data_IF_952758232756
#
_entry.id   IF_952758232756
#
_cell.length_a   1.000
_cell.length_b   1.000
_cell.length_c   1.000
_cell.angle_alpha   90.00
_cell.angle_beta   90.00
_cell.angle_gamma   90.00
#
_symmetry.space_group_name_H-M   'P 1'
#
loop_
_entity.id
_entity.type
_entity.pdbx_description
1 polymer ?
#
# COMPACT_ATOMS: atom_id res chain seq x y z
N UNK A 1 49.42 -25.17 29.96
CA UNK A 1 49.19 -24.07 28.88
C UNK A 1 47.40 -24.20 28.82
N UNK A 2 47.52 -22.84 29.09
CA UNK A 2 45.69 -22.14 28.73
C UNK A 2 45.21 -22.46 27.28
N UNK A 3 44.80 -23.32 27.52
CA UNK A 3 43.88 -23.06 26.16
C UNK A 3 43.00 -21.99 26.02
N UNK A 4 43.83 -20.61 25.16
CA UNK A 4 42.51 -19.49 25.67
C UNK A 4 41.44 -19.94 24.16
N UNK A 5 40.16 -20.44 24.82
CA UNK A 5 39.09 -20.03 24.12
C UNK A 5 38.66 -18.86 23.92
N UNK A 6 39.15 -19.00 22.49
CA UNK A 6 38.54 -17.31 21.77
C UNK A 6 36.95 -16.82 22.16
N UNK A 7 36.71 -16.01 22.85
CA UNK A 7 35.46 -15.52 23.12
C UNK A 7 34.72 -15.01 21.52
N UNK A 8 34.04 -16.11 20.98
CA UNK A 8 32.86 -15.64 19.93
C UNK A 8 32.37 -14.48 19.70
N UNK A 9 32.30 -13.44 20.38
CA UNK A 9 31.12 -12.74 20.67
C UNK A 9 30.27 -12.79 19.34
N UNK A 10 29.06 -12.48 19.93
CA UNK A 10 27.99 -12.49 18.49
C UNK A 10 28.52 -10.21 18.08
N UNK A 11 27.70 -10.48 16.82
CA UNK A 11 28.07 -9.61 15.88
C UNK A 11 27.82 -8.37 17.33
N UNK A 12 26.54 -8.36 17.66
CA UNK A 12 25.85 -7.34 18.65
C UNK A 12 26.68 -7.30 19.72
N UNK A 13 27.25 -7.82 20.55
CA UNK A 13 28.25 -7.86 21.27
C UNK A 13 29.68 -6.91 21.16
N UNK A 14 29.71 -7.29 19.64
CA UNK A 14 31.41 -6.23 19.21
C UNK A 14 30.93 -4.81 18.71
N UNK A 15 29.69 -4.64 18.12
CA UNK A 15 29.46 -3.20 17.52
C UNK A 15 28.75 -2.45 19.08
N UNK A 16 28.20 -2.81 19.96
CA UNK A 16 27.31 -2.40 20.86
C UNK A 16 26.13 -2.15 20.70
N UNK A 17 25.12 -2.03 21.12
CA UNK A 17 23.83 -2.18 21.09
C UNK A 17 23.16 -0.99 20.80
N UNK A 18 23.69 0.24 20.16
CA UNK A 18 23.44 1.39 19.68
C UNK A 18 23.89 1.70 18.15
N UNK A 19 25.37 1.28 17.57
CA UNK A 19 25.81 1.35 16.88
C UNK A 19 24.82 -0.58 15.66
N UNK A 20 24.54 -1.14 16.44
CA UNK A 20 23.66 -2.31 15.97
C UNK A 20 22.24 -1.88 15.49
N UNK A 21 21.74 -0.84 16.35
CA UNK A 21 20.58 -0.35 15.75
C UNK A 21 20.69 0.54 14.96
N UNK A 22 21.88 1.39 14.20
CA UNK A 22 21.88 2.08 13.30
C UNK A 22 21.69 1.38 12.26
N UNK A 23 22.73 0.64 12.44
CA UNK A 23 22.79 -0.47 11.04
C UNK A 23 21.71 -1.15 10.74
N UNK A 24 20.80 -1.96 11.47
CA UNK A 24 19.30 -2.51 11.24
C UNK A 24 18.90 -1.12 10.54
N UNK A 25 18.90 0.04 10.91
CA UNK A 25 17.89 1.33 10.80
C UNK A 25 18.42 1.81 9.17
N UNK A 26 19.37 1.16 8.75
CA UNK A 26 20.04 1.37 7.33
C UNK A 26 19.41 0.11 6.49
N UNK A 27 18.87 -0.56 6.98
CA UNK A 27 17.50 -1.92 5.99
C UNK A 27 17.06 -0.67 5.85
N UNK A 28 16.87 -1.06 4.34
CA UNK A 28 15.73 -0.19 3.59
C UNK A 28 13.90 -1.09 3.21
N UNK A 29 14.05 -2.37 3.23
CA UNK A 29 13.09 -3.30 3.26
C UNK A 29 13.26 -4.05 4.93
N UNK A 30 11.82 -3.37 5.18
CA UNK A 30 12.00 -4.30 6.41
C UNK A 30 11.67 -6.26 6.21
N UNK A 31 11.04 -6.86 5.54
CA UNK A 31 11.74 -8.12 4.93
C UNK A 31 13.22 -8.43 5.44
N UNK A 32 14.11 -7.83 5.40
CA UNK A 32 15.62 -8.02 5.88
C UNK A 32 15.47 -8.74 7.09
N UNK A 33 15.00 -7.25 7.67
CA UNK A 33 14.79 -7.55 9.26
C UNK A 33 14.18 -8.90 9.65
N UNK A 34 13.18 -9.68 8.70
CA UNK A 34 12.69 -10.93 8.92
C UNK A 34 13.82 -12.05 8.68
N UNK A 35 14.49 -11.93 7.46
CA UNK A 35 15.59 -12.38 7.34
C UNK A 35 17.09 -12.77 8.68
N UNK A 36 16.68 -11.13 9.13
CA UNK A 36 17.92 -11.66 10.52
C UNK A 36 17.65 -11.94 11.56
N UNK A 37 16.03 -12.11 11.74
CA UNK A 37 15.11 -12.71 12.81
C UNK A 37 15.55 -13.92 12.70
N UNK A 38 15.43 -15.07 11.23
CA UNK A 38 15.64 -16.08 11.29
C UNK A 38 17.14 -16.26 11.01
N UNK A 39 18.06 -15.70 10.92
CA UNK A 39 19.53 -16.15 11.45
C UNK A 39 19.77 -16.46 12.96
N UNK A 40 19.42 -15.98 13.94
CA UNK A 40 19.74 -15.89 15.26
C UNK A 40 18.74 -15.52 16.24
N UNK A 41 18.19 -16.58 17.10
CA UNK A 41 17.40 -16.16 18.68
C UNK A 41 17.87 -14.56 18.71
N UNK A 42 18.88 -14.57 19.32
CA UNK A 42 19.33 -13.66 19.90
C UNK A 42 18.88 -11.73 19.16
N UNK A 43 19.05 -12.19 17.73
CA UNK A 43 18.98 -11.03 17.17
C UNK A 43 17.71 -10.92 16.86
N UNK A 44 16.27 -11.86 16.87
CA UNK A 44 15.42 -11.82 16.39
C UNK A 44 14.67 -11.07 18.34
N UNK A 45 15.45 -11.20 19.25
CA UNK A 45 14.93 -11.28 20.67
C UNK A 45 15.37 -9.72 20.14
N UNK A 46 16.84 -9.04 20.16
CA UNK A 46 16.84 -7.24 20.39
C UNK A 46 15.90 -6.90 18.99
N UNK A 47 15.79 -7.16 17.80
CA UNK A 47 14.52 -6.56 16.68
C UNK A 47 13.44 -6.36 17.80
N UNK A 48 12.77 -7.77 18.08
CA UNK A 48 10.97 -6.97 18.91
C UNK A 48 11.57 -6.18 20.03
N UNK A 49 12.51 -6.39 21.03
CA UNK A 49 12.42 -5.75 22.29
C UNK A 49 12.63 -4.07 22.05
N UNK A 50 13.37 -3.89 20.67
CA UNK A 50 13.59 -2.30 20.83
C UNK A 50 12.98 -1.88 19.16
N UNK A 51 11.86 -2.94 18.81
CA UNK A 51 10.62 -2.21 17.73
C UNK A 51 10.93 -2.21 16.67
N UNK A 52 12.16 -2.74 16.14
CA UNK A 52 13.20 -1.77 14.90
C UNK A 52 12.01 -2.15 13.31
N UNK A 53 11.10 -3.23 13.39
CA UNK A 53 10.36 -3.28 12.85
C UNK A 53 9.48 -2.10 12.72
N UNK A 54 8.78 -1.56 13.55
CA UNK A 54 7.84 -0.38 13.69
C UNK A 54 8.29 0.62 13.24
N UNK A 55 9.99 1.03 13.79
CA UNK A 55 10.60 1.91 13.23
C UNK A 55 10.55 2.13 11.74
N UNK A 56 11.35 0.96 11.58
CA UNK A 56 11.33 1.05 9.65
C UNK A 56 10.04 1.33 8.61
N UNK A 57 8.76 0.82 9.41
CA UNK A 57 7.60 0.77 8.66
C UNK A 57 7.07 2.15 8.79
N UNK A 58 7.02 2.69 9.86
CA UNK A 58 6.94 4.13 10.37
C UNK A 58 7.72 5.38 9.87
N UNK A 59 8.84 4.77 9.20
CA UNK A 59 9.39 5.81 8.27
C UNK A 59 9.12 5.63 7.07
N UNK A 60 9.20 4.11 6.33
CA UNK A 60 8.44 3.94 5.26
C UNK A 60 7.27 5.05 4.76
N UNK A 61 6.63 4.90 5.76
CA UNK A 61 4.86 5.34 5.56
C UNK A 61 4.50 6.29 6.63
N UNK A 62 5.03 7.12 6.57
CA UNK A 62 4.86 8.26 7.72
C UNK A 62 3.26 9.04 7.80
N UNK A 63 2.75 8.95 7.12
CA UNK A 63 1.14 9.34 7.08
C UNK A 63 0.60 8.15 7.99
N UNK A 64 0.63 7.02 8.51
CA UNK A 64 0.34 5.91 9.43
C UNK A 64 0.54 6.65 11.14
N UNK A 65 1.37 7.78 11.44
CA UNK A 65 1.65 8.15 12.47
C UNK A 65 1.10 9.25 12.90
N UNK A 66 -0.46 9.08 13.51
CA UNK A 66 -1.12 9.86 14.76
C UNK A 66 -1.84 9.32 15.40
N UNK A 67 -2.70 8.25 14.78
CA UNK A 67 -3.98 7.87 14.87
C UNK A 67 -4.07 6.40 14.78
N UNK A 68 -3.48 5.72 14.43
CA UNK A 68 -3.92 4.14 14.31
C UNK A 68 -2.90 3.12 15.54
N UNK A 69 -4.41 2.98 16.29
CA UNK A 69 -3.70 1.60 17.48
C UNK A 69 -4.14 0.02 16.55
N UNK A 70 -2.77 -0.30 16.27
CA UNK A 70 -3.02 -1.48 15.74
C UNK A 70 -3.02 -2.30 16.98
N UNK A 71 -4.40 -3.28 16.92
CA UNK A 71 -4.78 -4.14 17.87
C UNK A 71 -4.67 -5.57 17.20
N UNK A 72 -4.44 -6.60 17.49
CA UNK A 72 -4.16 -7.81 16.87
C UNK A 72 -5.30 -8.35 17.35
N UNK A 73 -6.35 -8.63 16.81
CA UNK A 73 -7.79 -9.81 17.14
C UNK A 73 -7.17 -11.18 17.17
N UNK A 74 -6.52 -11.76 17.90
CA UNK A 74 -6.79 -13.17 17.89
C UNK A 74 -6.41 -13.46 19.48
N UNK A 75 -7.18 -13.30 20.33
CA UNK A 75 -7.60 -14.18 21.34
C UNK A 75 -8.21 -13.70 22.19
N UNK A 76 -9.71 -13.10 21.69
CA UNK A 76 -10.80 -12.98 23.09
C UNK A 76 -10.77 -13.76 24.25
N UNK A 77 -10.37 -12.77 25.71
CA UNK A 77 -10.94 -12.43 26.14
C UNK A 77 -10.49 -11.77 27.49
N UNK A 78 -10.80 -10.56 26.92
CA UNK A 78 -11.71 -9.78 28.40
C UNK A 78 -12.45 -8.74 28.15
N UNK A 79 -12.77 -8.31 28.76
CA UNK A 79 -13.92 -6.94 28.49
C UNK A 79 -13.07 -5.46 28.59
N UNK A 80 -14.03 -4.39 27.86
CA UNK A 80 -13.97 -3.50 28.18
C UNK A 80 -14.02 -2.62 29.81
N UNK A 81 -12.88 -2.77 30.28
CA UNK A 81 -12.52 -1.95 31.63
C UNK A 81 -11.07 -2.42 32.03
N UNK A 82 -10.53 -1.42 32.29
CA UNK A 82 -9.45 -1.40 33.30
C UNK A 82 -7.90 -1.48 32.19
N UNK A 83 -7.50 -1.00 32.00
CA UNK A 83 -5.87 0.05 31.67
C UNK A 83 -5.09 -0.35 32.98
N UNK A 84 -4.79 -1.65 33.23
CA UNK A 84 -4.23 -1.41 34.15
C UNK A 84 -2.66 -2.82 33.82
N UNK A 85 -1.49 -2.05 33.81
CA UNK A 85 -0.56 -2.15 33.86
C UNK A 85 0.49 -3.77 32.79
N UNK A 86 -0.39 -3.86 31.45
CA UNK A 86 0.03 -4.69 30.82
C UNK A 86 0.89 -4.29 29.84
N UNK A 87 1.46 -2.79 29.70
CA UNK A 87 2.39 -2.61 28.90
C UNK A 87 3.85 -2.92 28.64
N UNK A 88 4.19 -3.96 28.94
CA UNK A 88 5.45 -4.77 28.51
C UNK A 88 5.63 -5.72 28.68
N UNK A 89 4.79 -6.57 28.55
CA UNK A 89 4.70 -8.20 28.20
C UNK A 89 5.79 -8.50 26.80
N UNK A 90 6.67 -9.24 27.27
CA UNK A 90 7.34 -10.10 25.75
C UNK A 90 6.27 -10.90 24.44
N UNK A 91 5.09 -11.02 25.29
CA UNK A 91 4.17 -11.41 23.98
C UNK A 91 3.52 -10.06 23.61
N UNK A 92 3.26 -9.14 24.05
CA UNK A 92 2.79 -7.77 23.27
C UNK A 92 3.61 -7.58 22.11
N UNK A 93 5.25 -7.17 22.36
CA UNK A 93 6.10 -7.07 21.67
C UNK A 93 6.51 -7.74 20.77
N UNK A 94 6.32 -9.23 20.59
CA UNK A 94 6.46 -10.17 19.72
C UNK A 94 4.89 -9.75 18.62
N UNK A 95 4.07 -9.67 19.31
CA UNK A 95 2.76 -9.27 18.71
C UNK A 95 2.84 -7.89 17.65
N UNK A 96 2.93 -6.81 18.57
CA UNK A 96 3.59 -5.16 17.87
C UNK A 96 4.69 -5.75 16.42
N UNK A 97 5.59 -6.81 16.48
CA UNK A 97 6.84 -7.34 15.76
C UNK A 97 5.93 -7.78 14.71
N UNK A 98 5.43 -9.23 14.72
CA UNK A 98 4.81 -9.75 13.61
C UNK A 98 3.94 -8.55 13.02
N UNK A 99 2.83 -7.87 13.52
CA UNK A 99 1.86 -6.66 12.86
C UNK A 99 2.51 -5.69 11.77
N UNK A 100 3.83 -5.17 12.24
CA UNK A 100 4.53 -4.22 11.51
C UNK A 100 5.73 -5.13 10.32
N UNK A 101 5.90 -6.49 10.63
CA UNK A 101 6.63 -6.89 9.91
C UNK A 101 5.91 -7.46 8.63
N UNK A 102 4.92 -8.11 8.93
CA UNK A 102 3.58 -8.59 7.62
C UNK A 102 3.09 -6.93 7.04
N UNK A 103 3.03 -5.54 7.61
CA UNK A 103 2.39 -4.91 7.47
C UNK A 103 3.43 -4.13 5.87
N UNK A 104 4.96 -4.11 6.68
CA UNK A 104 6.42 -4.35 6.06
C UNK A 104 6.06 -4.88 4.26
N UNK A 105 5.79 -6.27 4.52
CA UNK A 105 6.25 -7.03 3.64
C UNK A 105 4.84 -6.97 2.83
N UNK A 106 3.45 -6.52 3.39
CA UNK A 106 2.22 -6.21 2.33
C UNK A 106 2.34 -4.89 1.65
N UNK A 107 3.40 -4.11 1.62
CA UNK A 107 3.71 -2.65 1.32
C UNK A 107 5.13 -2.60 0.79
N UNK A 108 5.86 -4.19 0.38
CA UNK A 108 6.88 -4.09 -0.64
C UNK A 108 6.14 -3.57 -2.37
N UNK A 109 7.14 -2.87 -2.42
CA UNK A 109 6.66 -2.16 -4.00
C UNK A 109 6.72 -3.43 -5.30
N UNK A 110 6.53 -4.65 -4.98
CA UNK A 110 7.08 -5.92 -5.99
C UNK A 110 6.07 -6.32 -6.66
N UNK A 111 4.71 -5.60 -7.12
CA UNK A 111 3.58 -5.59 -7.93
C UNK A 111 2.61 -4.26 -7.98
N UNK A 112 2.87 -3.74 -8.94
CA UNK A 112 1.98 -2.71 -8.88
C UNK A 112 0.54 -3.25 -9.64
N UNK A 113 -0.64 -3.49 -9.21
CA UNK A 113 -2.15 -3.78 -9.55
C UNK A 113 -2.78 -2.65 -9.50
N UNK A 114 -3.92 -2.66 -9.92
CA UNK A 114 -5.23 -2.13 -10.31
C UNK A 114 -5.97 -2.10 -8.82
N UNK A 115 -5.79 -0.97 -8.25
CA UNK A 115 -6.88 -1.34 -6.73
C UNK A 115 -8.02 -0.57 -6.57
N UNK A 116 -8.71 -0.20 -7.55
CA UNK A 116 -10.21 0.52 -7.72
C UNK A 116 -10.51 -0.82 -8.07
N UNK A 117 -11.67 -1.33 -7.51
CA UNK A 117 -13.30 -2.22 -7.46
C UNK A 117 -13.80 -1.84 -7.88
N UNK A 118 -14.38 -0.25 -7.59
CA UNK A 118 -15.93 -0.28 -7.91
C UNK A 118 -16.35 1.07 -7.76
N UNK A 119 -16.87 1.30 -8.97
CA UNK A 119 -17.14 3.05 -9.58
C UNK A 119 -18.37 3.03 -7.87
N UNK A 120 -18.30 4.74 -7.44
CA UNK A 120 -19.27 4.73 -6.53
C UNK A 120 -20.22 5.73 -6.62
N UNK A 121 -19.21 6.92 -7.74
CA UNK A 121 -20.17 7.91 -7.95
C UNK A 121 -19.80 9.03 -8.53
N UNK A 122 -20.17 9.89 -9.59
CA UNK A 122 -19.65 11.33 -10.45
C UNK A 122 -20.63 12.29 -9.47
N UNK A 123 -20.21 13.68 -10.00
CA UNK A 123 -20.77 15.00 -9.36
C UNK A 123 -21.64 15.38 -10.00
N UNK A 124 -21.43 15.46 -11.72
CA UNK A 124 -23.15 14.80 -12.41
C UNK A 124 -22.02 13.67 -13.78
N UNK A 125 -23.28 13.49 -14.50
CA UNK A 125 -23.68 12.63 -15.85
C UNK A 125 -24.60 13.20 -16.60
N UNK A 126 -23.53 13.30 -17.67
CA UNK A 126 -24.65 14.10 -19.18
C UNK A 126 -25.78 12.93 -19.28
N UNK A 127 -25.73 12.06 -20.06
CA UNK A 127 -26.16 10.89 -20.45
C UNK A 127 -26.32 9.71 -20.20
N UNK A 128 -27.05 9.79 -18.85
CA UNK A 128 -26.91 8.94 -18.01
C UNK A 128 -28.70 7.64 -18.33
N UNK A 129 -27.90 6.24 -18.28
CA UNK A 129 -26.71 5.69 -18.20
C UNK A 129 -25.75 5.25 -19.13
N UNK A 130 -25.74 5.55 -20.15
CA UNK A 130 -25.00 5.37 -21.08
C UNK A 130 -23.46 6.26 -21.00
N UNK A 131 -23.32 7.24 -20.27
CA UNK A 131 -22.14 7.74 -20.14
C UNK A 131 -21.63 8.01 -18.59
N UNK A 132 -21.75 6.86 -17.60
CA UNK A 132 -21.78 6.61 -16.71
C UNK A 132 -20.24 6.27 -16.07
N UNK A 133 -20.15 6.66 -14.71
CA UNK A 133 -18.92 6.23 -14.09
C UNK A 133 -18.20 4.96 -14.64
N UNK A 134 -19.13 3.92 -14.41
CA UNK A 134 -18.68 2.68 -14.31
C UNK A 134 -17.88 2.31 -15.94
N UNK A 135 -18.36 2.89 -17.23
CA UNK A 135 -17.60 3.03 -18.31
C UNK A 135 -15.68 3.09 -18.06
N UNK A 136 -15.85 3.43 -16.49
CA UNK A 136 -13.73 4.03 -16.86
C UNK A 136 -13.62 2.78 -15.91
N UNK A 137 -14.25 1.85 -15.51
CA UNK A 137 -13.45 0.63 -14.55
C UNK A 137 -12.99 -0.03 -15.96
N UNK A 138 -13.17 -0.63 -17.18
CA UNK A 138 -12.49 -1.51 -17.78
C UNK A 138 -11.22 -0.44 -18.79
N UNK A 139 -10.35 -1.27 -19.12
CA UNK A 139 -9.34 -0.77 -20.15
C UNK A 139 -10.36 -0.71 -21.27
N UNK A 140 -10.81 0.75 -22.08
CA UNK A 140 -10.87 0.69 -23.53
C UNK A 140 -12.01 1.48 -23.63
N UNK A 141 -11.78 2.54 -24.61
CA UNK A 141 -12.91 3.30 -24.90
C UNK A 141 -14.50 3.04 -25.64
N UNK A 142 -14.18 1.09 -25.92
CA UNK A 142 -15.15 0.87 -26.48
C UNK A 142 -15.50 -0.15 -25.97
N UNK A 143 -16.93 -0.41 -25.96
CA UNK A 143 -17.21 -1.68 -25.42
C UNK A 143 -18.59 -2.39 -26.76
N UNK A 144 -18.07 -3.58 -26.86
CA UNK A 144 -18.73 -3.88 -28.68
C UNK A 144 -18.64 -2.73 -29.51
N UNK A 145 -19.85 -1.95 -30.40
CA UNK A 145 -19.77 -1.11 -31.39
C UNK A 145 -20.34 0.23 -30.39
N UNK A 146 -20.04 0.52 -28.91
CA UNK A 146 -20.72 1.50 -28.61
C UNK A 146 -19.26 2.22 -27.68
N UNK A 147 -19.35 3.37 -28.36
CA UNK A 147 -18.47 4.50 -26.99
C UNK A 147 -18.31 3.76 -25.33
N UNK A 148 -16.87 3.46 -24.46
CA UNK A 148 -17.35 3.74 -23.15
C UNK A 148 -16.92 4.99 -22.62
N UNK A 149 -17.30 5.36 -21.96
CA UNK A 149 -16.67 6.83 -21.69
C UNK A 149 -17.76 7.15 -20.09
N UNK A 150 -16.95 8.09 -19.63
CA UNK A 150 -17.88 8.74 -18.72
C UNK A 150 -18.11 10.29 -18.96
N UNK A 151 -19.04 11.09 -18.96
CA UNK A 151 -19.33 12.34 -19.30
C UNK A 151 -19.65 13.14 -18.40
N UNK A 152 -19.24 14.18 -18.16
CA UNK A 152 -19.53 15.51 -17.42
C UNK A 152 -20.82 16.16 -17.65
N UNK A 153 -21.87 16.77 -17.03
CA UNK A 153 -22.56 17.79 -17.67
C UNK A 153 -22.10 19.01 -18.05
N UNK A 154 -22.37 19.33 -19.35
CA UNK A 154 -21.86 20.51 -19.46
C UNK A 154 -22.08 22.09 -18.69
N UNK A 155 -20.98 22.42 -18.74
CA UNK A 155 -20.86 24.18 -18.19
C UNK A 155 -20.18 25.02 -18.57
N UNK A 156 -21.07 26.72 -18.70
CA UNK A 156 -20.82 27.47 -19.52
C UNK A 156 -18.94 28.52 -18.42
N UNK A 157 -19.26 27.88 -17.06
CA UNK A 157 -18.32 28.15 -16.71
C UNK A 157 -16.82 27.17 -16.64
N UNK A 158 -15.59 27.50 -17.33
CA UNK A 158 -14.83 26.23 -17.74
C UNK A 158 -14.03 25.66 -16.48
N UNK A 159 -14.40 26.86 -15.08
CA UNK A 159 -13.30 26.32 -14.23
C UNK A 159 -14.41 25.93 -12.78
N UNK A 160 -15.22 25.17 -13.12
CA UNK A 160 -16.18 23.88 -12.48
C UNK A 160 -15.47 22.92 -12.32
N UNK A 161 -15.64 22.40 -11.44
CA UNK A 161 -14.80 20.95 -11.11
C UNK A 161 -15.70 20.23 -11.32
N UNK A 162 -14.91 18.65 -11.88
CA UNK A 162 -16.10 17.11 -11.64
C UNK A 162 -15.13 16.17 -10.59
N UNK A 163 -15.75 15.34 -10.01
CA UNK A 163 -15.75 14.45 -9.00
C UNK A 163 -16.08 13.11 -9.35
N UNK A 164 -14.87 12.35 -9.51
CA UNK A 164 -15.20 10.91 -9.69
C UNK A 164 -14.93 9.99 -8.27
N UNK A 165 -15.73 9.08 -7.17
CA UNK A 165 -15.17 8.97 -6.51
C UNK A 165 -15.56 6.91 -6.72
N UNK A 166 -14.31 6.37 -6.51
CA UNK A 166 -14.27 4.86 -6.50
C UNK A 166 -13.61 4.72 -4.69
N UNK A 167 -14.39 3.15 -4.97
CA UNK A 167 -13.99 2.04 -3.86
C UNK A 167 -12.76 1.25 -4.73
N UNK A 168 -11.45 1.36 -3.18
CA UNK A 168 -10.49 0.43 -3.59
C UNK A 168 -11.01 -1.08 -3.31
N UNK A 169 -10.15 -2.27 -3.93
CA UNK A 169 -10.34 -3.60 -3.32
C UNK A 169 -9.65 -3.82 -1.96
N UNK A 170 -9.37 -3.07 -1.15
CA UNK A 170 -9.10 -3.16 0.21
C UNK A 170 -9.43 -1.77 0.68
N UNK A 171 -10.02 -2.18 2.03
CA UNK A 171 -10.03 -0.20 3.39
C UNK A 171 -8.40 -0.38 3.27
N UNK A 172 -7.40 -0.97 2.90
CA UNK A 172 -5.94 -0.96 2.89
C UNK A 172 -5.32 -1.02 1.93
N UNK A 173 -5.07 0.02 0.73
CA UNK A 173 -4.45 0.46 -0.40
C UNK A 173 -3.22 0.79 -0.10
N UNK A 174 -2.06 0.62 -0.08
CA UNK A 174 -0.65 1.43 -0.96
C UNK A 174 -0.67 1.74 -2.34
N UNK A 175 -1.11 3.04 -2.41
CA UNK A 175 -1.25 4.10 -3.96
C UNK A 175 -0.02 4.68 -4.23
N UNK A 176 0.19 4.24 -5.49
CA UNK A 176 1.60 5.07 -6.03
C UNK A 176 1.38 5.88 -7.12
N UNK A 177 0.23 5.17 -8.12
CA UNK A 177 0.26 6.04 -9.21
C UNK A 177 -1.25 5.80 -9.16
N UNK A 178 -1.64 7.06 -9.68
CA UNK A 178 -3.09 7.12 -10.39
C UNK A 178 -3.09 7.15 -11.65
N UNK A 179 -3.46 6.68 -12.74
CA UNK A 179 -4.06 6.99 -14.50
C UNK A 179 -4.90 7.05 -14.63
N UNK A 180 -5.17 7.75 -15.86
CA UNK A 180 -6.45 8.42 -16.25
C UNK A 180 -6.42 8.94 -17.54
N UNK A 181 -6.94 8.63 -18.02
CA UNK A 181 -7.24 8.46 -19.99
C UNK A 181 -8.59 9.23 -20.11
N UNK A 182 -8.32 10.15 -20.68
CA UNK A 182 -9.30 11.29 -21.65
C UNK A 182 -9.73 10.58 -22.48
N UNK A 183 -11.39 11.23 -22.86
CA UNK A 183 -11.96 10.40 -23.84
C UNK A 183 -12.08 11.24 -24.90
N UNK A 184 -11.61 10.78 -26.64
CA UNK A 184 -12.43 11.18 -27.79
C UNK A 184 -12.94 10.90 -28.04
N UNK A 185 -13.67 11.63 -28.31
CA UNK A 185 -15.35 11.77 -29.00
C UNK A 185 -14.66 11.37 -30.88
N UNK A 186 -14.56 10.54 -30.82
CA UNK A 186 -14.09 9.82 -32.46
C UNK A 186 -15.98 9.76 -33.39
N UNK A 187 -16.49 10.24 -33.01
CA UNK A 187 -17.92 10.27 -33.12
C UNK A 187 -18.05 11.85 -33.64
N UNK A 188 -17.61 12.90 -33.38
CA UNK A 188 -17.84 13.85 -33.52
C UNK A 188 -16.65 14.91 -34.18
N UNK A 189 -16.93 15.89 -35.04
CA UNK A 189 -16.21 16.84 -36.26
C UNK A 189 -14.97 17.02 -35.85
N UNK A 190 -14.23 16.72 -36.04
CA UNK A 190 -12.23 17.45 -35.65
C UNK A 190 -12.32 16.47 -34.54
N UNK A 191 -12.86 15.15 -33.83
CA UNK A 191 -12.32 14.59 -32.75
C UNK A 191 -11.44 15.35 -31.29
N UNK A 192 -12.61 15.99 -31.04
CA UNK A 192 -12.04 16.75 -30.13
C UNK A 192 -12.03 15.84 -28.45
N UNK A 193 -10.94 16.02 -27.79
CA UNK A 193 -10.70 15.55 -26.44
C UNK A 193 -11.12 16.21 -25.59
N UNK A 194 -12.25 15.82 -24.40
CA UNK A 194 -12.62 16.07 -23.19
C UNK A 194 -12.17 15.86 -22.08
N UNK A 195 -10.63 16.51 -21.70
CA UNK A 195 -9.50 16.11 -21.01
C UNK A 195 -10.43 17.29 -19.68
N UNK A 196 -9.63 17.43 -18.82
CA UNK A 196 -9.26 18.64 -17.80
C UNK A 196 -8.14 19.16 -18.03
N UNK A 197 -8.19 20.78 -17.58
CA UNK A 197 -6.67 21.15 -17.35
C UNK A 197 -5.81 20.48 -16.71
N UNK A 198 -5.88 20.00 -15.49
CA UNK A 198 -5.59 19.44 -14.11
C UNK A 198 -6.29 18.61 -13.55
N UNK A 199 -5.44 17.63 -12.86
CA UNK A 199 -5.98 16.61 -11.70
C UNK A 199 -5.40 16.77 -10.39
N UNK A 200 -6.45 16.59 -9.57
CA UNK A 200 -5.98 16.24 -8.13
C UNK A 200 -6.49 14.93 -7.34
N UNK A 201 -6.16 13.99 -6.62
CA UNK A 201 -6.63 13.14 -6.17
C UNK A 201 -6.88 13.04 -4.57
N UNK A 202 -7.83 12.59 -3.92
CA UNK A 202 -7.86 12.28 -2.75
C UNK A 202 -8.08 11.34 -2.44
N UNK A 203 -7.44 10.51 -1.12
CA UNK A 203 -7.68 9.07 -0.52
C UNK A 203 -8.02 9.31 1.10
N UNK A 204 -9.05 8.54 1.36
CA UNK A 204 -9.27 8.31 2.36
C UNK A 204 -10.76 7.63 2.91
N UNK A 205 -11.48 7.18 3.61
CA UNK A 205 -12.74 6.71 3.95
C UNK A 205 -14.11 7.44 3.87
N UNK A 206 -15.47 6.52 3.95
CA UNK A 206 -16.55 6.92 4.09
C UNK A 206 -16.67 6.96 5.91
N UNK A 207 -17.64 8.04 6.25
CA UNK A 207 -18.41 8.39 7.00
C UNK A 207 -19.21 7.32 7.89
N UNK A 208 -19.71 6.83 6.53
CA UNK A 208 -21.00 5.87 7.34
C UNK A 208 -20.40 4.35 6.45
N UNK A 209 -20.81 3.23 7.11
CA UNK A 209 -20.38 1.89 6.71
C UNK A 209 -21.26 1.74 5.31
N UNK A 210 -20.64 1.40 4.41
CA UNK A 210 -20.99 1.08 2.96
C UNK A 210 -21.75 -0.71 2.74
N UNK A 211 -21.58 -1.30 3.76
CA UNK A 211 -22.37 -2.37 4.10
C UNK A 211 -23.83 -2.66 4.10
N UNK A 212 -24.71 -1.51 4.58
CA UNK A 212 -26.02 -1.82 3.67
C UNK A 212 -26.45 -1.61 2.01
N UNK A 213 -26.29 -2.60 1.56
CA UNK A 213 -26.78 -2.84 0.20
C UNK A 213 -28.12 -2.13 -0.11
N UNK A 214 -28.69 -1.25 0.93
CA UNK A 214 -30.18 -0.32 1.13
C UNK A 214 -29.66 0.67 0.59
N UNK A 215 -28.81 1.50 1.28
CA UNK A 215 -27.86 2.71 0.80
C UNK A 215 -27.60 3.25 -0.36
N UNK A 216 -27.42 2.09 -1.18
CA UNK A 216 -27.08 2.00 -2.50
C UNK A 216 -28.34 2.47 -3.32
N UNK A 217 -29.50 2.16 -3.06
CA UNK A 217 -30.54 2.30 -3.80
C UNK A 217 -30.82 3.87 -4.10
N UNK A 218 -29.93 4.65 -2.67
CA UNK A 218 -30.44 6.27 -2.72
C UNK A 218 -29.46 6.49 -3.26
N UNK A 219 -28.80 6.01 -3.56
CA UNK A 219 -27.67 6.88 -4.45
C UNK A 219 -27.64 6.41 -6.05
N UNK A 220 -28.96 5.46 -6.24
CA UNK A 220 -29.31 5.24 -7.53
C UNK A 220 -30.58 6.55 -8.19
N UNK A 221 -30.92 7.18 -7.39
CA UNK A 221 -32.23 8.18 -7.19
C UNK A 221 -31.06 9.50 -7.51
N UNK A 222 -30.66 10.15 -7.74
CA UNK A 222 -29.95 10.81 -8.63
C UNK A 222 -29.62 12.16 -7.45
N UNK A 223 -29.50 11.57 -6.06
CA UNK A 223 -29.21 12.13 -4.87
C UNK A 223 -27.30 12.46 -4.81
N UNK A 224 -27.04 13.69 -5.34
CA UNK A 224 -25.43 13.88 -5.20
C UNK A 224 -24.89 13.80 -3.89
N UNK A 225 -23.61 13.06 -3.83
CA UNK A 225 -23.09 12.42 -2.65
C UNK A 225 -22.60 14.10 -2.02
N UNK A 226 -22.83 14.56 -1.00
CA UNK A 226 -22.57 15.59 -0.21
C UNK A 226 -21.03 15.32 -0.18
N UNK A 227 -20.22 16.45 -0.58
CA UNK A 227 -18.81 16.61 -0.30
C UNK A 227 -18.65 15.80 1.74
N UNK A 228 -19.87 15.83 2.25
CA UNK A 228 -19.70 15.64 3.71
C UNK A 228 -19.75 14.23 4.22
N UNK A 229 -19.75 13.27 2.83
CA UNK A 229 -19.49 11.69 3.39
C UNK A 229 -18.47 10.90 3.59
N UNK A 230 -17.60 11.65 2.86
CA UNK A 230 -16.17 11.19 3.03
C UNK A 230 -15.21 12.13 4.19
N UNK A 231 -14.39 11.42 4.52
CA UNK A 231 -12.90 12.34 5.20
C UNK A 231 -11.98 11.67 4.67
N UNK A 232 -10.77 12.79 4.14
CA UNK A 232 -9.93 12.72 3.29
C UNK A 232 -8.60 12.76 4.64
N UNK A 233 -8.19 11.53 4.37
CA UNK A 233 -6.53 11.77 4.98
C UNK A 233 -5.35 12.38 4.19
N UNK A 234 -5.61 11.91 3.01
CA UNK A 234 -4.49 12.77 2.10
C UNK A 234 -5.02 13.47 0.46
N UNK A 235 -4.86 14.26 0.52
CA UNK A 235 -4.60 15.17 -0.74
C UNK A 235 -3.55 15.62 -1.29
N UNK A 236 -3.32 15.40 -2.92
CA UNK A 236 -2.13 15.21 -3.68
C UNK A 236 -2.50 16.89 -4.27
N UNK A 237 -0.95 16.89 -4.69
CA UNK A 237 -1.10 18.19 -5.54
C UNK A 237 -1.65 18.04 -7.00
N UNK A 238 -1.73 19.06 -7.20
CA UNK A 238 -2.59 19.22 -8.96
C UNK A 238 -1.29 18.89 -9.78
N UNK A 239 -1.76 17.84 -11.04
CA UNK A 239 -1.21 17.83 -11.62
C UNK A 239 -1.71 18.23 -13.23
N UNK A 240 -1.04 18.50 -13.94
CA UNK A 240 -1.34 18.65 -15.03
C UNK A 240 -1.71 17.87 -16.34
N UNK A 241 -2.86 17.93 -16.82
CA UNK A 241 -3.58 16.54 -17.80
C UNK A 241 -3.06 17.17 -19.17
N UNK A 242 -2.98 16.50 -20.21
CA UNK A 242 -2.35 16.37 -21.15
C UNK A 242 -3.98 16.50 -22.79
N UNK A 243 -3.90 16.82 -23.23
CA UNK A 243 -5.48 17.18 -24.28
C UNK A 243 -4.96 15.88 -25.45
N UNK A 244 -4.93 15.07 -24.43
CA UNK A 244 -4.59 13.31 -25.25
C UNK A 244 -5.69 12.36 -24.84
N UNK A 245 -5.87 11.77 -25.86
CA UNK A 245 -6.61 10.26 -24.96
C UNK A 245 -5.88 8.81 -25.39
N UNK A 246 -4.91 9.10 -24.48
CA UNK A 246 -3.66 8.16 -23.90
C UNK A 246 -3.72 8.22 -22.12
N UNK A 247 -3.86 6.58 -21.73
CA UNK A 247 -3.42 6.97 -20.37
C UNK A 247 -2.27 7.40 -19.65
N UNK A 248 -2.74 8.42 -19.20
CA UNK A 248 -1.71 9.68 -18.36
C UNK A 248 -1.43 8.87 -17.01
N UNK A 249 -0.02 9.10 -16.86
CA UNK A 249 0.47 8.37 -15.16
C UNK A 249 0.79 9.60 -14.43
N UNK A 250 -0.19 9.31 -13.39
CA UNK A 250 0.18 10.74 -12.59
C UNK A 250 0.68 9.72 -10.89
N UNK A 251 1.96 10.25 -10.66
CA UNK A 251 3.00 9.19 -9.66
C UNK A 251 2.50 10.40 -8.79
N UNK A 252 2.24 9.79 -7.21
CA UNK A 252 2.26 10.60 -5.99
C UNK A 252 3.54 11.05 -5.45
N UNK A 253 3.84 12.32 -5.23
CA UNK A 253 4.92 12.52 -4.61
C UNK A 253 5.61 11.50 -3.83
N UNK A 254 5.04 10.43 -2.95
CA UNK A 254 5.53 9.50 -1.81
C UNK A 254 4.51 8.11 -2.03
N UNK A 255 4.92 7.39 -1.74
CA UNK A 255 3.48 6.28 -1.99
C UNK A 255 2.77 6.53 -0.85
N UNK A 256 1.11 6.37 -0.94
CA UNK A 256 -0.36 6.79 0.09
C UNK A 256 -0.27 5.79 0.67
N UNK A 257 -0.76 5.27 1.98
CA UNK A 257 -1.34 4.64 2.31
C UNK A 257 -2.66 5.08 2.46
N UNK A 258 -3.47 4.28 1.82
CA UNK A 258 -5.02 4.72 1.94
C UNK A 258 -5.87 3.37 3.16
N UNK A 259 -6.10 4.36 4.13
CA UNK A 259 -7.29 3.80 4.82
C UNK A 259 -8.18 3.95 4.96
N UNK A 260 -9.56 3.08 4.69
CA UNK A 260 -11.16 3.18 4.39
C UNK A 260 -11.03 2.85 3.20
N UNK A 261 -10.13 2.99 2.03
CA UNK A 261 -10.60 2.03 0.75
C UNK A 261 -11.33 3.44 -0.54
N UNK A 262 -10.82 4.63 -0.48
CA UNK A 262 -11.81 5.27 -1.04
C UNK A 262 -10.93 6.37 -1.69
N UNK A 263 -11.14 6.59 -2.75
CA UNK A 263 -10.27 7.33 -3.92
C UNK A 263 -11.13 8.23 -4.70
N UNK A 264 -10.75 9.28 -4.36
CA UNK A 264 -11.77 10.52 -5.29
C UNK A 264 -10.62 11.29 -6.42
N UNK A 265 -10.97 11.34 -7.49
CA UNK A 265 -10.18 11.85 -8.75
C UNK A 265 -10.97 12.93 -9.19
N UNK A 266 -10.72 14.47 -8.42
CA UNK A 266 -10.80 15.85 -8.69
C UNK A 266 -10.37 16.17 -10.23
N UNK A 267 -11.26 16.80 -11.51
CA UNK A 267 -10.98 17.11 -12.47
C UNK A 267 -10.70 18.37 -12.26
N UNK A 268 -10.27 19.15 -12.83
CA UNK A 268 -10.16 20.57 -12.20
C UNK A 268 -9.42 21.52 -13.93
N UNK A 269 -10.32 22.65 -14.40
CA UNK A 269 -10.43 23.20 -15.35
C UNK A 269 -10.96 22.41 -16.47
N UNK A 270 -11.61 22.71 -17.35
CA UNK A 270 -12.37 21.79 -18.66
C UNK A 270 -11.52 22.70 -19.52
N UNK A 271 -10.90 21.67 -20.46
CA UNK A 271 -10.12 22.45 -21.50
C UNK A 271 -11.00 22.41 -23.17
N UNK A 272 -11.88 21.71 -23.50
CA UNK A 272 -13.02 21.70 -24.63
C UNK A 272 -13.69 22.29 -24.14
N UNK A 273 -14.46 22.87 -25.27
CA UNK A 273 -15.54 23.57 -25.27
C UNK A 273 -16.06 22.28 -26.74
N UNK A 274 -17.62 21.98 -26.42
CA UNK A 274 -18.39 21.25 -27.62
C UNK A 274 -19.07 22.40 -28.43
N UNK A 275 -18.65 22.36 -29.70
CA UNK A 275 -19.51 23.25 -30.69
C UNK A 275 -20.96 23.36 -30.72
N UNK A 276 -21.47 22.20 -30.89
CA UNK A 276 -23.11 21.93 -30.46
C UNK A 276 -23.97 23.13 -29.50
N UNK A 277 -23.62 23.20 -28.40
CA UNK A 277 -24.08 23.59 -27.37
C UNK A 277 -23.46 25.20 -26.67
N UNK A 278 -21.82 24.71 -27.48
CA UNK A 278 -21.31 25.75 -26.81
C UNK A 278 -20.02 25.77 -25.41
N UNK A 279 -20.82 24.77 -24.47
CA UNK A 279 -20.54 24.59 -23.33
C UNK A 279 -19.03 23.36 -23.09
N UNK A 280 -18.71 23.53 -21.62
CA UNK A 280 -17.97 22.91 -21.22
C UNK A 280 -18.22 21.84 -21.16
N UNK A 281 -17.14 20.19 -21.53
CA UNK A 281 -17.29 18.88 -20.89
C UNK A 281 -16.07 18.27 -20.56
N UNK A 282 -15.97 17.49 -19.72
CA UNK A 282 -14.82 16.35 -19.29
C UNK A 282 -15.01 15.08 -19.86
N UNK A 283 -14.35 14.29 -20.41
CA UNK A 283 -15.01 12.96 -20.80
C UNK A 283 -13.60 11.75 -20.19
N UNK A 284 -13.59 10.78 -19.52
CA UNK A 284 -12.91 9.59 -18.97
C UNK A 284 -13.47 8.33 -19.86
N UNK A 285 -12.55 7.95 -20.45
CA UNK A 285 -12.36 6.55 -20.84
C UNK A 285 -12.14 5.31 -19.95
N UNK A 286 -10.91 5.92 -18.74
CA UNK A 286 -10.64 4.89 -18.16
C UNK A 286 -9.87 5.91 -16.79
N UNK A 287 -9.91 4.88 -15.58
CA UNK A 287 -9.28 5.29 -14.25
C UNK A 287 -8.59 4.13 -13.40
N UNK A 288 -7.25 3.95 -13.29
CA UNK A 288 -7.16 3.28 -12.52
C UNK A 288 -6.05 3.97 -11.22
N UNK A 289 -5.93 2.86 -10.35
CA UNK A 289 -4.92 3.40 -8.89
C UNK A 289 -3.99 2.40 -9.28
N UNK A 290 -2.88 2.41 -9.26
CA UNK A 290 -1.97 1.88 -9.53
C UNK A 290 -0.85 1.99 -8.08
N UNK A 291 -0.93 0.13 -7.29
CA UNK A 291 -0.93 0.26 -6.14
C UNK A 291 -0.78 -1.56 -5.69
N UNK A 292 -0.92 -1.45 -4.65
CA UNK A 292 -1.02 -2.70 -3.80
C UNK A 292 -2.03 -2.90 -2.47
N UNK A 293 -3.05 -3.64 -2.83
CA UNK A 293 -3.41 -4.20 -1.76
C UNK A 293 -3.42 -4.47 -0.52
N UNK A 294 -2.90 -4.14 0.89
CA UNK A 294 -2.91 -5.15 2.06
C UNK A 294 -3.55 -6.61 1.94
N UNK A 295 -2.66 -7.86 2.15
CA UNK A 295 -3.31 -8.86 2.32
C UNK A 295 -4.55 -9.30 3.30
N UNK A 296 -5.67 -10.20 3.32
CA UNK A 296 -6.35 -10.65 3.95
C UNK A 296 -6.61 -10.17 5.42
N UNK A 297 -4.70 -10.76 6.37
CA UNK A 297 -5.27 -11.28 7.57
C UNK A 297 -5.23 -9.55 8.32
N UNK A 298 -5.13 -8.56 7.69
CA UNK A 298 -5.59 -7.07 8.01
C UNK A 298 -6.44 -6.37 7.48
N UNK A 299 -8.07 -6.19 8.62
CA UNK A 299 -8.83 -5.43 8.42
C UNK A 299 -8.99 -4.19 9.03
N UNK A 300 -9.48 -3.01 8.57
CA UNK A 300 -9.90 -1.90 9.78
C UNK A 300 -11.62 -1.99 10.21
N UNK A 301 -11.14 -1.72 11.28
CA UNK A 301 -12.40 -0.55 12.20
C UNK A 301 -12.03 0.73 12.22
N UNK A 302 -12.94 1.41 11.28
CA UNK A 302 -12.78 2.73 11.78
C UNK A 302 -13.43 3.36 12.45
N UNK A 303 -13.25 4.24 13.39
CA UNK A 303 -14.00 4.63 14.89
C UNK A 303 -14.33 6.22 14.21
N UNK A 304 -15.96 5.96 14.03
CA UNK A 304 -16.08 7.41 13.36
C UNK A 304 -16.13 9.10 13.76
N UNK A 305 -15.66 9.47 12.89
CA UNK A 305 -15.65 11.25 13.10
C UNK A 305 -14.36 11.71 13.54
N UNK A 306 -13.97 11.02 14.31
CA UNK A 306 -12.20 11.48 15.10
C UNK A 306 -11.24 10.97 13.97
N UNK A 307 -11.31 10.55 13.34
CA UNK A 307 -10.10 9.89 12.49
C UNK A 307 -9.06 8.72 13.01
N UNK A 308 -9.32 8.60 14.41
CA UNK A 308 -8.98 7.16 14.88
C UNK A 308 -9.08 5.68 14.19
N UNK A 309 -8.13 5.01 13.90
CA UNK A 309 -8.77 3.70 13.18
C UNK A 309 -7.82 2.35 13.71
N UNK A 310 -8.75 1.89 14.10
CA UNK A 310 -7.97 0.10 14.68
C UNK A 310 -7.68 -0.50 13.65
N UNK A 311 -6.66 -1.05 13.03
CA UNK A 311 -5.64 -1.94 12.44
C UNK A 311 -6.07 -3.43 12.97
N UNK A 312 -6.74 -4.09 12.78
CA UNK A 312 -6.86 -5.63 12.99
C UNK A 312 -6.20 -6.54 12.20
N UNK A 313 -5.51 -7.22 12.92
CA UNK A 313 -4.84 -8.16 12.36
C UNK A 313 -5.25 -9.59 12.34
N UNK A 314 -6.02 -10.40 11.65
CA UNK A 314 -6.36 -11.80 12.08
C UNK A 314 -5.51 -12.38 10.99
N UNK A 315 -4.28 -13.61 11.87
CA UNK A 315 -3.57 -14.61 10.94
C UNK A 315 -4.21 -15.70 10.26
N UNK A 316 -4.02 -15.99 9.40
CA UNK A 316 -4.42 -16.58 8.24
C UNK A 316 -4.29 -18.10 8.81
N UNK A 317 -4.85 -19.07 9.69
CA UNK A 317 -4.58 -20.16 10.05
C UNK A 317 -4.43 -21.22 8.88
N UNK A 318 -2.51 -21.36 8.88
CA UNK A 318 -2.02 -22.38 7.66
C UNK A 318 -3.35 -23.43 7.90
N UNK A 319 -3.65 -24.04 6.67
CA UNK A 319 -4.49 -25.25 6.36
C UNK A 319 -3.32 -26.01 6.25
N UNK A 320 -3.20 -27.35 7.31
CA UNK A 320 -2.57 -28.07 7.61
C UNK A 320 -1.11 -28.91 6.29
N UNK A 321 -1.63 -28.62 5.15
CA UNK A 321 -0.84 -28.77 4.07
C UNK A 321 0.78 -28.13 3.73
N UNK A 322 -0.02 -26.80 3.83
CA UNK A 322 1.31 -26.14 3.86
C UNK A 322 2.67 -25.79 4.71
N UNK A 323 2.31 -26.30 5.82
CA UNK A 323 3.91 -26.75 6.66
C UNK A 323 4.59 -27.80 6.73
N UNK A 324 3.82 -28.87 5.86
CA UNK A 324 4.65 -30.39 5.56
C UNK A 324 5.69 -29.72 4.18
N UNK A 325 5.44 -28.79 3.57
CA UNK A 325 6.11 -28.43 1.98
C UNK A 325 7.27 -27.26 2.65
N UNK A 326 7.00 -26.66 4.12
CA UNK A 326 7.91 -25.41 4.15
C UNK A 326 9.11 -25.85 5.37
N UNK A 327 8.78 -27.40 5.74
CA UNK A 327 9.41 -28.36 6.42
C UNK A 327 10.93 -28.66 5.62
N UNK A 328 10.63 -28.78 4.38
CA UNK A 328 11.11 -30.17 3.38
C UNK A 328 12.35 -28.34 2.80
N UNK A 329 11.45 -27.49 2.72
CA UNK A 329 12.28 -26.10 2.08
C UNK A 329 13.66 -26.06 2.85
N UNK A 330 13.58 -25.94 4.79
CA UNK A 330 13.66 -25.26 5.75
C UNK A 330 15.45 -26.25 5.56
N UNK A 331 15.18 -28.10 5.58
CA UNK A 331 15.85 -28.58 5.46
C UNK A 331 17.30 -28.31 4.34
N UNK A 332 16.32 -27.96 3.48
CA UNK A 332 17.35 -27.84 2.49
C UNK A 332 18.19 -26.64 2.23
N UNK A 333 17.74 -25.61 2.78
CA UNK A 333 18.07 -23.88 3.31
C UNK A 333 19.75 -24.11 4.33
N UNK A 334 19.29 -25.02 4.99
CA UNK A 334 20.37 -25.38 6.49
C UNK A 334 21.30 -25.82 5.72
N UNK A 335 21.18 -27.12 5.13
CA UNK A 335 22.44 -28.23 4.00
C UNK A 335 23.25 -27.18 3.50
N UNK A 336 22.29 -26.42 2.51
CA UNK A 336 23.16 -25.33 1.98
C UNK A 336 24.07 -24.57 2.65
N UNK A 337 23.70 -23.97 3.43
CA UNK A 337 24.07 -22.50 4.24
C UNK A 337 25.41 -23.67 5.50
N UNK A 338 24.78 -24.42 6.19
CA UNK A 338 26.37 -25.85 6.50
C UNK A 338 27.12 -25.88 5.50
N UNK A 339 27.40 -26.26 4.32
CA UNK A 339 28.24 -26.42 3.29
C UNK A 339 29.15 -24.90 2.56
N UNK A 340 27.99 -24.44 2.99
CA UNK A 340 28.98 -22.73 2.14
C UNK A 340 30.21 -22.74 3.03
N UNK A 341 29.14 -22.48 4.82
CA UNK A 341 30.35 -22.23 5.89
C UNK A 341 31.55 -22.71 6.09
N UNK A 342 30.99 -24.48 5.90
CA UNK A 342 32.60 -25.22 5.28
C UNK A 342 33.49 -25.20 4.32
N UNK A 343 32.63 -24.59 3.78
CA UNK A 343 34.04 -23.59 2.22
C UNK A 343 34.44 -22.50 2.83
N UNK A 344 33.81 -21.61 3.59
CA UNK A 344 34.48 -20.44 4.12
C UNK A 344 35.80 -20.84 5.17
N UNK A 345 35.40 -21.67 5.90
CA UNK A 345 36.13 -21.93 7.11
C UNK A 345 37.34 -22.91 6.40
N UNK A 346 36.99 -23.85 5.82
CA UNK A 346 38.29 -24.56 4.84
C UNK A 346 39.23 -23.55 3.97
N UNK A 347 38.99 -22.45 3.54
CA UNK A 347 40.04 -21.70 2.84
C UNK A 347 41.19 -20.78 3.44
N UNK A 348 40.79 -20.74 5.05
CA UNK A 348 41.94 -19.87 5.64
C UNK A 348 42.82 -20.85 6.46
N UNK A 349 42.94 -22.52 5.81
CA UNK A 349 44.03 -23.15 6.24
C UNK A 349 44.92 -23.35 5.40
N UNK A 350 45.05 -22.82 4.44
CA UNK A 350 46.23 -23.26 3.21
C UNK A 350 46.66 -21.61 3.33
N UNK A 351 47.15 -20.67 3.79
CA UNK A 351 47.93 -19.82 3.66
C UNK A 351 49.10 -19.09 4.67
N UNK A 352 49.24 -20.29 5.34
CA UNK A 352 50.03 -20.20 6.60
C UNK A 352 51.38 -21.76 6.62
N UNK A 353 52.08 -20.91 6.03
CA UNK A 353 53.13 -22.62 5.32
C UNK A 353 54.08 -22.50 4.25
N UNK A 354 55.00 -21.27 4.09
CA UNK A 354 55.90 -21.61 3.05
C UNK A 354 56.60 -20.13 3.40
N UNK A 355 57.57 -20.27 4.37
CA UNK A 355 58.76 -18.87 4.30
C UNK A 355 59.68 -19.16 5.54
N UNK A 356 60.71 -20.81 5.35
CA UNK A 356 61.69 -20.49 6.03
C UNK A 356 62.73 -21.62 4.98
N UNK A 357 64.09 -21.23 4.91
CA UNK A 357 65.36 -22.10 3.77
C UNK A 357 65.54 -22.05 2.90
N UNK A 358 65.96 -21.34 2.50
CA UNK A 358 67.20 -21.73 1.40
C UNK A 358 68.45 -20.84 2.11
N UNK A 359 69.92 -21.70 2.61
CA UNK A 359 70.74 -21.43 2.28
C UNK A 359 71.84 -22.59 2.57
N UNK A 360 72.07 -23.14 1.74
CA UNK A 360 73.32 -24.33 1.22
C UNK A 360 73.53 -24.96 0.01
N UNK A 361 73.72 -24.70 -1.04
CA UNK A 361 75.19 -24.57 -1.40
C UNK A 361 75.73 -23.63 -2.78
#
# INVERSE_FOLDING_TARGET
MAQTREKCGDLMQWLGVDMFIQVLMHLDDPSDLVRLCAVSSSWRRFVIEHGICKQLCLRKFPGMCSNVDLIEVDNLIEPVGRISDCRRSWEWLKRNHRVYAFLARGLSPVVTKDCISEAICASSTDNYPEETIQNTLEAGDRVEDRASYWSSKGQANPDVPERLVYKLASKLCLVTEIHVQPFQAYFQYGFPIYSSKSVRFRLGHSKFPMELEDDIAIVTYGHRPRDDHFVWSYTSPEFPMAQESQLQKFKLPEPVLCIGGILQVELLGRAQRQEIDGLHYICLSHVQAAGQQLMKPFDVELTDSTGECSLEYTPETESSEAASASLRGRRIAASLLRSFVVRLLGRESRDQGDASHQASS
#
